data_IF_112692879472
#
_entry.id   IF_112692879472
#
_cell.length_a   1.000
_cell.length_b   1.000
_cell.length_c   1.000
_cell.angle_alpha   90.00
_cell.angle_beta   90.00
_cell.angle_gamma   90.00
#
_symmetry.space_group_name_H-M   'P 1'
#
loop_
_entity.id
_entity.type
_entity.pdbx_description
1 polymer ?
#
# COMPACT_ATOMS: atom_id res chain seq x y z
N UNK A 1 -6.58 6.02 13.45
CA UNK A 1 -8.11 6.65 12.73
C UNK A 1 -8.06 6.06 11.25
N UNK A 2 -9.32 5.29 10.92
CA UNK A 2 -9.04 4.75 9.15
C UNK A 2 -8.73 6.25 8.74
N UNK A 3 -8.31 5.89 6.97
CA UNK A 3 -8.11 6.53 5.77
C UNK A 3 -9.41 6.96 5.55
N UNK A 4 -9.77 8.30 5.31
CA UNK A 4 -10.80 8.86 4.67
C UNK A 4 -10.43 9.44 3.09
N UNK A 5 -10.70 9.36 2.18
CA UNK A 5 -10.10 9.67 0.88
C UNK A 5 -10.86 11.41 1.13
N UNK A 6 -9.90 11.61 0.50
CA UNK A 6 -10.63 13.36 0.42
C UNK A 6 -11.09 13.82 -0.44
N UNK A 7 -12.84 13.89 -0.04
CA UNK A 7 -14.23 14.02 -0.99
C UNK A 7 -14.73 15.38 -0.79
N UNK A 8 -13.87 16.19 -0.52
CA UNK A 8 -14.68 17.35 -1.10
C UNK A 8 -14.68 17.82 -1.97
N UNK A 9 -16.19 18.50 -2.12
CA UNK A 9 -17.04 18.26 -3.88
C UNK A 9 -18.11 17.41 -3.63
N UNK A 10 -18.17 16.58 -3.28
CA UNK A 10 -19.06 15.22 -3.92
C UNK A 10 -20.28 15.52 -2.61
N UNK A 11 -21.71 15.64 -3.64
CA UNK A 11 -23.24 15.82 -3.17
C UNK A 11 -23.60 14.37 -3.04
N UNK A 12 -23.88 14.07 -1.90
CA UNK A 12 -24.49 12.46 -1.23
C UNK A 12 -25.46 12.24 -2.46
N UNK A 13 -26.05 13.30 -3.18
CA UNK A 13 -26.86 12.12 -4.45
C UNK A 13 -26.77 11.10 -5.28
N UNK A 14 -25.35 11.50 -5.86
CA UNK A 14 -24.96 10.29 -6.69
C UNK A 14 -23.79 9.85 -6.22
N UNK A 15 -24.65 8.49 -5.30
CA UNK A 15 -23.72 7.27 -4.80
C UNK A 15 -23.11 6.19 -6.10
N UNK A 16 -23.11 6.42 -7.70
CA UNK A 16 -22.99 5.93 -8.79
C UNK A 16 -22.44 6.71 -9.82
N UNK A 17 -22.01 7.77 -9.35
CA UNK A 17 -21.22 8.61 -10.50
C UNK A 17 -20.15 9.78 -9.65
N UNK A 18 -18.71 8.38 -10.30
CA UNK A 18 -17.67 9.18 -10.53
C UNK A 18 -17.14 8.30 -11.64
N UNK A 19 -17.52 8.39 -13.00
CA UNK A 19 -16.83 7.61 -13.99
C UNK A 19 -15.26 7.85 -14.17
N UNK A 20 -15.48 9.30 -13.94
CA UNK A 20 -13.79 9.73 -13.84
C UNK A 20 -13.61 10.75 -12.94
N UNK A 21 -12.94 10.76 -11.37
CA UNK A 21 -12.60 11.80 -10.45
C UNK A 21 -12.01 11.11 -9.29
N UNK A 22 -11.07 11.71 -9.35
CA UNK A 22 -9.79 11.07 -8.18
C UNK A 22 -8.71 9.83 -8.48
N UNK A 23 -7.89 9.58 -9.41
CA UNK A 23 -7.23 8.61 -9.64
C UNK A 23 -6.06 9.03 -8.95
N UNK A 24 -5.66 8.82 -7.33
CA UNK A 24 -4.47 9.00 -6.88
C UNK A 24 -3.92 7.60 -7.43
N UNK A 25 -2.18 8.38 -7.63
CA UNK A 25 -1.45 7.44 -8.29
C UNK A 25 0.03 7.45 -7.34
N UNK A 26 -0.04 6.33 -6.66
CA UNK A 26 1.03 5.48 -6.18
C UNK A 26 2.32 4.72 -6.73
N UNK A 27 2.96 4.78 -6.27
CA UNK A 27 4.40 3.87 -6.80
C UNK A 27 4.76 3.04 -5.68
N UNK A 28 4.74 1.56 -6.22
CA UNK A 28 5.21 0.32 -5.23
C UNK A 28 6.44 -0.48 -5.79
N UNK A 29 7.51 -0.79 -5.17
CA UNK A 29 8.18 -2.01 -5.21
C UNK A 29 8.37 -3.01 -4.29
N UNK A 30 9.02 -4.33 -5.03
CA UNK A 30 9.12 -5.55 -4.16
C UNK A 30 10.85 -5.74 -3.92
N UNK A 31 10.65 -5.69 -2.60
CA UNK A 31 12.45 -5.83 -2.19
C UNK A 31 12.61 -6.91 -1.21
N UNK A 32 13.56 -7.98 -1.69
CA UNK A 32 13.94 -8.62 -0.06
C UNK A 32 14.62 -8.57 1.00
N UNK A 33 15.45 -6.75 0.28
CA UNK A 33 16.56 -6.70 1.19
C UNK A 33 15.81 -5.24 1.86
N UNK A 34 15.73 -5.59 3.56
CA UNK A 34 15.76 -5.15 4.10
C UNK A 34 17.06 -4.73 4.97
N UNK A 35 16.63 -4.05 6.16
CA UNK A 35 17.85 -3.82 7.01
C UNK A 35 18.70 -5.59 7.58
N UNK A 36 17.59 -5.91 7.64
CA UNK A 36 17.51 -7.75 7.84
C UNK A 36 17.12 -8.34 6.62
N UNK A 37 18.30 -9.43 6.59
CA UNK A 37 18.23 -9.79 5.02
C UNK A 37 17.17 -10.76 4.46
N UNK A 38 16.03 -10.81 5.19
CA UNK A 38 15.47 -12.56 4.82
C UNK A 38 13.95 -12.04 5.09
N UNK A 39 13.58 -10.50 4.97
CA UNK A 39 11.71 -10.63 5.39
C UNK A 39 11.50 -10.07 4.03
N UNK A 40 10.58 -10.87 3.52
CA UNK A 40 9.90 -10.26 2.41
C UNK A 40 9.28 -8.44 2.80
N UNK A 41 9.11 -7.41 1.61
CA UNK A 41 9.77 -6.22 2.08
C UNK A 41 8.50 -5.66 0.98
N UNK A 42 7.40 -4.68 0.97
CA UNK A 42 7.33 -3.94 -0.33
C UNK A 42 7.32 -2.48 0.51
N UNK A 43 7.77 -1.76 -0.62
CA UNK A 43 7.67 -0.31 -0.42
C UNK A 43 6.96 0.40 -1.18
N UNK A 44 6.32 1.46 -0.86
CA UNK A 44 5.47 2.35 -1.15
C UNK A 44 6.04 3.81 -0.78
N UNK A 45 5.42 4.52 -1.99
CA UNK A 45 4.78 6.40 -1.98
C UNK A 45 3.83 6.19 -1.68
N UNK A 46 2.69 6.51 -0.58
CA UNK A 46 1.68 6.62 -0.48
C UNK A 46 1.36 6.88 0.90
N UNK A 47 0.53 7.26 0.93
CA UNK A 47 0.15 7.66 2.49
C UNK A 47 0.09 6.86 3.68
N UNK A 48 0.66 6.93 4.55
CA UNK A 48 0.32 5.37 5.72
C UNK A 48 -0.69 5.10 6.57
N UNK A 49 -1.67 6.02 6.36
CA UNK A 49 -2.98 5.36 6.99
C UNK A 49 -3.68 4.42 6.03
N UNK A 50 -3.52 4.34 4.48
CA UNK A 50 -3.76 3.67 3.73
C UNK A 50 -3.58 2.40 3.91
N UNK A 51 -2.28 2.50 4.05
CA UNK A 51 -1.15 1.08 3.52
C UNK A 51 -1.58 0.88 5.27
N UNK A 52 -1.65 1.20 6.22
CA UNK A 52 -2.47 0.60 7.81
C UNK A 52 -3.64 -0.18 7.35
N UNK A 53 -4.63 0.72 7.34
CA UNK A 53 -5.95 -0.07 7.16
C UNK A 53 -5.72 -1.04 5.94
N UNK A 54 -5.64 -1.06 4.95
CA UNK A 54 -5.22 -1.78 3.76
C UNK A 54 -4.62 -3.35 4.53
N UNK A 55 -3.55 -3.07 5.28
CA UNK A 55 -2.32 -4.16 6.00
C UNK A 55 -3.78 -4.58 7.09
N UNK A 56 -4.36 -4.13 8.32
CA UNK A 56 -5.09 -4.29 9.45
C UNK A 56 -6.06 -5.05 8.36
N UNK A 57 -6.52 -4.95 7.49
CA UNK A 57 -7.67 -5.85 6.93
C UNK A 57 -7.07 -7.39 6.37
N UNK A 58 -6.03 -7.11 5.69
CA UNK A 58 -4.84 -8.46 5.24
C UNK A 58 -4.77 -9.17 6.75
N UNK A 59 -4.45 -8.89 7.23
CA UNK A 59 -3.75 -9.37 8.37
C UNK A 59 -5.42 -10.01 9.34
N UNK A 60 -6.26 -9.59 9.35
CA UNK A 60 -7.48 -10.19 9.69
C UNK A 60 -8.00 -11.29 9.21
N UNK A 61 -8.04 -10.86 7.76
CA UNK A 61 -8.89 -12.32 6.48
C UNK A 61 -7.63 -13.25 6.80
N UNK A 62 -6.58 -13.02 7.21
CA UNK A 62 -5.44 -14.30 6.65
C UNK A 62 -4.90 -14.78 8.30
N UNK A 63 -6.02 -14.61 9.14
CA UNK A 63 -5.70 -14.96 10.39
C UNK A 63 -5.86 -16.54 10.41
N UNK A 64 -4.30 -16.95 10.98
CA UNK A 64 -2.96 -18.61 11.49
C UNK A 64 -2.49 -18.69 10.06
N UNK A 65 -2.58 -17.81 9.22
CA UNK A 65 -1.33 -17.90 7.78
C UNK A 65 0.08 -16.83 7.48
N UNK A 66 -0.74 -15.86 8.41
CA UNK A 66 0.53 -14.81 8.57
C UNK A 66 0.38 -14.37 9.99
N UNK A 67 2.21 -14.37 10.44
CA UNK A 67 2.18 -14.12 11.53
C UNK A 67 2.30 -12.34 12.34
N UNK A 68 2.39 -11.38 11.14
CA UNK A 68 2.21 -10.32 11.44
C UNK A 68 3.02 -9.31 10.05
N UNK A 69 2.41 -8.14 10.10
CA UNK A 69 2.73 -7.03 9.15
C UNK A 69 3.10 -5.75 9.64
N UNK A 70 4.62 -5.55 9.72
CA UNK A 70 5.42 -4.35 9.78
C UNK A 70 4.79 -3.17 8.85
N UNK A 71 4.39 -2.16 9.78
CA UNK A 71 4.91 -0.69 9.10
C UNK A 71 5.58 0.27 9.30
N UNK A 72 6.80 0.39 8.82
CA UNK A 72 8.07 1.22 9.06
C UNK A 72 7.73 2.18 7.86
N UNK A 73 8.76 3.53 8.45
CA UNK A 73 8.56 4.99 7.65
C UNK A 73 9.80 4.58 7.42
N UNK A 74 10.35 5.07 6.09
CA UNK A 74 11.56 5.09 5.81
C UNK A 74 12.41 6.44 5.33
N UNK A 75 13.37 6.62 5.71
CA UNK A 75 14.09 8.13 6.12
C UNK A 75 14.16 8.74 4.38
N UNK A 76 13.69 7.86 3.43
CA UNK A 76 13.36 9.05 2.11
C UNK A 76 11.74 9.69 2.27
N UNK A 77 11.66 10.82 1.97
CA UNK A 77 10.36 11.54 1.28
C UNK A 77 10.58 12.46 -0.26
N UNK A 78 9.47 12.10 -0.43
CA UNK A 78 9.26 12.74 -2.06
C UNK A 78 7.99 13.70 -1.78
N UNK A 79 8.65 14.89 -2.45
CA UNK A 79 7.47 16.21 -2.14
C UNK A 79 6.86 16.40 -3.65
N UNK A 80 5.86 16.42 -3.69
CA UNK A 80 4.95 16.70 -4.84
C UNK A 80 3.61 17.21 -4.49
N UNK A 81 3.68 18.24 -5.57
CA UNK A 81 2.40 19.22 -5.65
C UNK A 81 2.09 19.88 -4.38
N UNK A 82 3.22 20.41 -3.22
CA UNK A 82 3.24 20.59 -1.93
C UNK A 82 2.71 19.54 -0.99
N UNK A 83 2.95 17.97 -1.11
CA UNK A 83 2.42 17.22 -0.02
C UNK A 83 3.97 16.38 -0.24
N UNK A 84 4.13 16.03 1.21
CA UNK A 84 5.57 14.90 1.31
C UNK A 84 4.20 13.88 1.05
N UNK A 85 4.92 12.50 0.52
CA UNK A 85 5.03 11.33 0.75
C UNK A 85 6.22 11.02 1.58
N UNK A 86 6.33 10.69 2.48
CA UNK A 86 7.37 9.08 2.95
C UNK A 86 7.51 7.99 2.41
N UNK A 87 8.58 7.52 1.92
CA UNK A 87 8.29 6.04 1.75
C UNK A 87 8.46 5.32 2.69
N UNK A 88 7.48 4.28 2.47
CA UNK A 88 6.71 3.52 3.69
C UNK A 88 7.32 2.01 3.46
N UNK A 89 7.86 1.03 4.59
CA UNK A 89 8.49 -0.22 3.92
C UNK A 89 6.77 -1.26 4.87
N UNK A 90 6.65 -1.93 4.06
CA UNK A 90 5.18 -2.99 4.63
C UNK A 90 6.27 -4.23 4.67
N UNK A 91 6.80 -4.80 6.00
CA UNK A 91 7.15 -6.24 6.08
C UNK A 91 6.31 -7.31 6.20
N UNK A 92 6.20 -8.18 5.34
CA UNK A 92 5.30 -9.44 5.73
C UNK A 92 6.04 -10.85 6.37
N UNK A 93 5.58 -10.82 7.58
CA UNK A 93 6.42 -11.88 8.49
C UNK A 93 5.76 -13.20 8.63
N UNK A 94 6.47 -14.47 8.66
CA UNK A 94 5.45 -15.73 8.14
C UNK A 94 4.32 -15.99 7.99
N UNK A 95 4.62 -15.41 6.65
CA UNK A 95 3.45 -15.60 5.60
C UNK A 95 3.55 -17.32 5.21
N UNK A 96 2.54 -18.32 5.61
CA UNK A 96 2.45 -19.27 5.07
C UNK A 96 2.59 -19.69 3.67
N UNK A 97 3.55 -19.57 2.97
CA UNK A 97 3.77 -19.66 1.38
C UNK A 97 3.59 -21.19 0.43
N UNK A 98 3.44 -22.14 1.44
CA UNK A 98 3.07 -23.64 1.27
C UNK A 98 1.36 -23.42 -0.05
N UNK A 99 0.52 -22.40 0.98
CA UNK A 99 -0.59 -22.22 0.80
C UNK A 99 -1.25 -20.67 0.38
N UNK A 100 -0.26 -19.60 0.16
CA UNK A 100 -0.60 -18.33 -0.38
C UNK A 100 1.08 -17.44 -0.41
N UNK A 101 1.52 -17.72 -1.58
CA UNK A 101 2.70 -16.93 -2.06
C UNK A 101 2.39 -15.42 -2.09
N UNK A 102 3.61 -14.65 -1.49
CA UNK A 102 3.82 -13.59 -1.44
C UNK A 102 3.17 -12.31 -2.66
N UNK A 103 3.53 -12.96 -3.89
CA UNK A 103 2.62 -12.70 -5.47
C UNK A 103 1.21 -12.53 -5.26
N UNK A 104 0.59 -13.37 -4.66
CA UNK A 104 -0.91 -13.12 -4.51
C UNK A 104 -1.41 -12.21 -2.81
N UNK A 105 -0.33 -12.37 -2.04
CA UNK A 105 -0.12 -11.06 -0.71
C UNK A 105 -0.40 -9.72 -1.33
N UNK A 106 0.75 -9.44 -2.43
CA UNK A 106 0.76 -8.33 -2.78
C UNK A 106 -0.33 -7.46 -3.59
N UNK A 107 -1.00 -8.83 -4.70
CA UNK A 107 -2.17 -8.31 -5.48
C UNK A 107 -3.52 -8.19 -4.93
N UNK A 108 -3.44 -8.51 -3.58
CA UNK A 108 -4.50 -8.28 -2.48
C UNK A 108 -4.39 -7.26 -1.93
N UNK A 109 -3.29 -7.25 -1.60
CA UNK A 109 -2.80 -5.41 -0.76
C UNK A 109 -3.55 -4.78 -1.77
N UNK A 110 -2.58 -4.51 -3.12
CA UNK A 110 -2.71 -3.35 -3.96
C UNK A 110 -4.28 -3.16 -4.45
N UNK A 111 -5.14 -4.81 -4.53
CA UNK A 111 -6.31 -4.48 -4.93
C UNK A 111 -6.93 -3.82 -3.68
N UNK A 112 -6.95 -4.53 -2.50
CA UNK A 112 -7.68 -3.58 -1.23
C UNK A 112 -7.51 -1.97 -0.98
N UNK A 113 -5.95 -1.55 -1.57
CA UNK A 113 -5.67 -0.25 -1.25
C UNK A 113 -7.03 0.83 -2.38
N UNK A 114 -6.64 -0.30 -3.72
CA UNK A 114 -7.50 0.26 -4.50
C UNK A 114 -9.39 0.31 -4.47
N UNK A 115 -9.56 -0.41 -3.13
CA UNK A 115 -11.20 -0.32 -2.87
C UNK A 115 -11.59 0.62 -1.99
N UNK A 116 -9.90 0.99 -1.39
CA UNK A 116 -10.35 1.83 0.30
C UNK A 116 -10.51 3.20 -0.80
N UNK A 117 -9.03 3.83 -1.69
CA UNK A 117 -9.34 4.74 -2.33
C UNK A 117 -9.22 4.27 -3.67
N UNK A 118 -9.94 5.27 -4.56
CA UNK A 118 -9.74 5.57 -6.36
C UNK A 118 -8.66 5.69 -6.42
N UNK A 119 -8.07 4.89 -6.69
CA UNK A 119 -6.37 5.33 -6.84
C UNK A 119 -6.15 4.26 -8.20
N UNK A 120 -4.91 4.60 -8.54
CA UNK A 120 -4.06 3.31 -9.66
C UNK A 120 -2.19 3.24 -8.89
N UNK A 121 -2.19 2.11 -8.59
CA UNK A 121 -0.68 1.89 -8.19
C UNK A 121 0.49 0.77 -9.15
N UNK A 122 1.12 1.84 -9.43
CA UNK A 122 2.39 1.61 -10.32
C UNK A 122 3.35 1.16 -9.63
N UNK A 123 3.83 -0.21 -10.59
CA UNK A 123 4.99 -1.18 -10.24
C UNK A 123 6.21 -0.76 -10.62
N UNK A 124 7.12 -0.31 -10.17
CA UNK A 124 8.50 0.11 -10.77
C UNK A 124 9.56 -1.13 -10.44
N UNK A 125 10.55 -1.27 -10.97
CA UNK A 125 11.80 -1.69 -10.74
C UNK A 125 12.80 -1.19 -9.59
N UNK A 126 13.33 -2.02 -8.76
CA UNK A 126 13.66 -1.66 -7.21
C UNK A 126 14.36 -0.31 -7.01
N UNK A 127 15.59 -0.14 -8.38
CA UNK A 127 16.12 0.74 -9.00
C UNK A 127 15.87 1.78 -9.52
N UNK A 128 14.70 1.93 -9.73
CA UNK A 128 14.01 3.21 -10.71
C UNK A 128 13.40 3.55 -9.54
N UNK A 129 12.41 2.64 -8.77
CA UNK A 129 11.37 3.05 -7.33
C UNK A 129 12.64 4.18 -6.15
N UNK A 130 13.56 3.94 -6.23
CA UNK A 130 14.64 3.96 -5.21
C UNK A 130 15.11 5.35 -5.77
N UNK A 131 14.86 6.12 -6.98
CA UNK A 131 15.07 7.41 -8.20
C UNK A 131 14.24 8.54 -8.46
N UNK A 132 12.85 7.81 -7.97
CA UNK A 132 11.70 8.67 -8.24
C UNK A 132 11.57 9.84 -7.56
#
# INVERSE_FOLDING_TARGET
MPYTPNRSGIQKKHRNLSKYKYLHRFAYTETMRGIKEDIPTLLFYAPSSLLRDACQYLYKMMAGNLEDIKILTSHSCRRKNGKGYWRTEVQVLGLNEEFFSFESFTQMLLHRMETICNCKIRHYRLETFLNL
#
